data_IF_830066999208
#
_entry.id   IF_830066999208
#
_cell.length_a   1.000
_cell.length_b   1.000
_cell.length_c   1.000
_cell.angle_alpha   90.00
_cell.angle_beta   90.00
_cell.angle_gamma   90.00
#
_symmetry.space_group_name_H-M   'P 1'
#
loop_
_entity.id
_entity.type
_entity.pdbx_description
1 polymer ?
#
# COMPACT_ATOMS: atom_id res chain seq x y z
N UNK A 1 -10.38 20.55 19.54
CA UNK A 1 -9.79 19.40 19.44
C UNK A 1 -8.52 20.28 19.10
N UNK A 2 -7.49 19.24 20.11
CA UNK A 2 -6.28 19.85 19.88
C UNK A 2 -5.62 19.13 18.77
N UNK A 3 -4.86 19.26 17.83
CA UNK A 3 -4.40 19.12 16.68
C UNK A 3 -3.07 18.29 17.40
N UNK A 4 -2.60 16.86 16.47
CA UNK A 4 -1.99 16.18 17.23
C UNK A 4 -0.23 16.01 16.11
N UNK A 5 0.59 16.91 16.14
CA UNK A 5 1.89 16.69 15.07
C UNK A 5 2.27 15.53 14.82
N UNK A 6 1.83 15.10 13.16
CA UNK A 6 2.61 13.66 13.26
C UNK A 6 1.57 12.74 12.47
N UNK A 7 0.33 13.26 12.20
CA UNK A 7 -0.92 12.30 11.60
C UNK A 7 -1.26 13.14 10.32
N UNK A 8 -0.63 13.81 9.36
CA UNK A 8 -1.19 14.26 7.95
C UNK A 8 -2.03 13.17 7.00
N UNK A 9 -3.26 12.87 6.76
CA UNK A 9 -3.65 12.53 5.34
C UNK A 9 -5.09 12.61 5.43
N UNK A 10 -5.44 13.97 4.59
CA UNK A 10 -6.60 13.80 4.43
C UNK A 10 -6.79 14.04 2.83
N UNK A 11 -7.46 13.17 2.38
CA UNK A 11 -8.83 13.60 1.24
C UNK A 11 -8.34 12.68 -0.17
N UNK A 12 -7.86 11.97 -0.34
CA UNK A 12 -7.75 11.06 -1.67
C UNK A 12 -6.23 9.74 -0.93
N UNK A 13 -7.16 8.46 -0.86
CA UNK A 13 -6.60 8.02 0.39
C UNK A 13 -6.02 6.54 -0.27
N UNK A 14 -5.32 7.10 -1.20
CA UNK A 14 -4.58 5.62 -1.64
C UNK A 14 -3.32 4.88 -0.38
N UNK A 15 -3.25 3.80 -0.63
CA UNK A 15 -2.21 3.55 0.30
C UNK A 15 -0.92 2.49 -0.73
N UNK A 16 0.28 2.65 -0.36
CA UNK A 16 0.91 2.36 -0.65
C UNK A 16 1.81 1.15 0.53
N UNK A 17 1.79 0.07 -0.65
CA UNK A 17 2.15 -1.18 0.39
C UNK A 17 3.13 -1.95 -0.30
N UNK A 18 4.14 -1.87 0.88
CA UNK A 18 5.02 -2.59 0.35
C UNK A 18 5.85 -4.49 1.14
N UNK A 19 5.32 -4.87 -0.03
CA UNK A 19 4.76 -6.37 0.23
C UNK A 19 6.65 -7.29 0.87
N UNK A 20 6.49 -7.75 2.28
CA UNK A 20 7.75 -8.20 2.41
C UNK A 20 8.99 -7.34 3.18
N UNK A 21 8.37 -6.19 3.66
CA UNK A 21 9.36 -5.17 4.49
C UNK A 21 8.19 -5.81 5.51
N UNK A 22 9.54 -6.07 6.44
CA UNK A 22 9.21 -6.42 7.90
C UNK A 22 9.54 -5.53 9.16
N UNK A 23 10.55 -4.67 8.67
CA UNK A 23 11.02 -4.03 10.03
C UNK A 23 10.39 -3.15 10.40
N UNK A 24 9.39 -2.54 9.82
CA UNK A 24 8.49 -1.71 10.57
C UNK A 24 7.30 -1.55 9.41
N UNK A 25 6.03 -1.22 10.51
CA UNK A 25 4.54 -1.12 9.68
C UNK A 25 4.40 -0.13 8.92
N UNK A 26 5.33 1.33 9.27
CA UNK A 26 4.93 2.14 8.25
C UNK A 26 6.66 3.02 8.19
N UNK A 27 7.14 3.28 6.90
CA UNK A 27 7.87 4.14 6.89
C UNK A 27 7.67 5.06 5.76
N UNK A 28 8.29 6.25 5.44
CA UNK A 28 8.57 7.78 4.88
C UNK A 28 9.80 7.31 3.53
N UNK A 29 9.86 6.81 2.70
CA UNK A 29 11.01 6.51 1.34
C UNK A 29 11.19 8.13 1.53
N UNK A 30 12.76 8.61 2.05
CA UNK A 30 13.52 9.35 2.27
C UNK A 30 13.77 10.04 0.47
N UNK A 31 14.19 9.17 -0.18
CA UNK A 31 14.40 9.24 -1.69
C UNK A 31 12.79 9.92 -2.15
N UNK A 32 11.91 9.64 -2.17
CA UNK A 32 10.67 9.64 -3.45
C UNK A 32 9.46 10.53 -2.20
N UNK A 33 9.84 10.55 -1.35
CA UNK A 33 8.88 10.91 0.29
C UNK A 33 6.92 10.32 0.16
N UNK A 34 7.39 9.13 -0.35
CA UNK A 34 6.40 8.28 -0.53
C UNK A 34 6.39 7.63 0.83
N UNK A 35 4.92 7.42 1.44
CA UNK A 35 4.67 6.54 2.72
C UNK A 35 3.93 5.32 2.32
N UNK A 36 4.68 4.47 2.81
CA UNK A 36 4.89 2.81 2.43
C UNK A 36 4.14 2.40 4.14
N UNK A 37 3.02 1.10 3.96
CA UNK A 37 2.83 0.48 4.94
C UNK A 37 3.26 -1.32 4.42
N UNK A 38 3.70 -1.90 5.57
CA UNK A 38 4.16 -3.32 5.17
C UNK A 38 2.78 -4.11 4.84
N UNK A 39 3.09 -4.82 4.73
CA UNK A 39 1.96 -5.91 4.08
C UNK A 39 1.23 -6.98 5.19
N UNK A 40 2.14 -7.14 6.27
CA UNK A 40 1.24 -7.72 7.61
C UNK A 40 0.20 -7.84 8.08
N UNK A 41 -0.12 -6.47 7.93
CA UNK A 41 -1.64 -6.23 8.13
C UNK A 41 -2.34 -6.40 7.49
N UNK A 42 -2.53 -6.43 5.95
CA UNK A 42 -2.68 -6.72 4.62
C UNK A 42 -2.90 -8.71 4.24
N UNK A 43 -1.97 -8.93 4.81
CA UNK A 43 -1.62 -10.50 4.06
C UNK A 43 -3.03 -11.16 4.72
N UNK A 44 -3.76 -11.41 5.79
CA UNK A 44 -5.22 -11.44 5.63
C UNK A 44 -5.76 -11.72 4.72
N UNK A 45 -5.95 -12.26 3.92
CA UNK A 45 -6.04 -12.55 1.97
C UNK A 45 -6.61 -13.90 2.07
N UNK A 46 -8.29 -14.34 2.54
CA UNK A 46 -8.67 -15.67 2.53
C UNK A 46 -9.40 -15.63 1.17
N UNK A 47 -9.25 -15.06 0.31
CA UNK A 47 -10.23 -14.89 -0.84
C UNK A 47 -9.26 -14.89 -2.55
N UNK A 48 -9.66 -16.21 -3.35
CA UNK A 48 -8.43 -16.12 -4.34
C UNK A 48 -9.75 -15.81 -5.13
N UNK A 49 -9.99 -14.63 -5.99
CA UNK A 49 -10.77 -14.79 -7.30
C UNK A 49 -10.40 -14.68 -8.23
N UNK A 50 -10.60 -15.38 -9.95
CA UNK A 50 -10.45 -15.56 -10.90
C UNK A 50 -10.64 -13.98 -11.55
N UNK A 51 -8.88 -13.92 -12.24
CA UNK A 51 -8.79 -12.37 -12.78
C UNK A 51 -9.55 -12.61 -14.38
N UNK A 52 -10.37 -11.79 -14.56
CA UNK A 52 -11.05 -11.12 -15.43
C UNK A 52 -9.77 -11.31 -16.91
N UNK A 53 -9.53 -11.96 -17.82
CA UNK A 53 -8.59 -11.82 -18.98
C UNK A 53 -9.12 -10.91 -20.04
N UNK A 54 -10.35 -10.84 -19.91
CA UNK A 54 -10.74 -9.04 -20.60
C UNK A 54 -9.99 -8.21 -20.10
N UNK A 55 -9.82 -7.88 -18.88
CA UNK A 55 -9.28 -6.68 -18.17
C UNK A 55 -7.75 -7.17 -18.09
N UNK A 56 -7.44 -7.65 -18.42
CA UNK A 56 -5.61 -7.73 -18.04
C UNK A 56 -5.11 -6.35 -19.03
N UNK A 57 -4.46 -5.66 -18.23
CA UNK A 57 -3.24 -4.98 -19.37
C UNK A 57 -2.43 -6.05 -19.38
N UNK A 58 -2.26 -6.51 -20.70
CA UNK A 58 -1.25 -7.18 -21.12
C UNK A 58 0.38 -7.27 -21.63
N UNK A 59 0.35 -5.65 -21.01
CA UNK A 59 1.59 -4.90 -21.44
C UNK A 59 2.69 -4.78 -20.08
N UNK A 60 1.86 -5.48 -18.73
CA UNK A 60 2.57 -5.57 -17.64
C UNK A 60 2.96 -6.92 -17.45
N UNK A 61 2.99 -7.48 -18.00
CA UNK A 61 3.15 -9.38 -18.03
C UNK A 61 4.53 -9.75 -18.42
N UNK A 62 4.87 -9.03 -19.65
CA UNK A 62 6.53 -9.11 -19.79
C UNK A 62 7.69 -9.08 -18.84
#
# INVERSE_FOLDING_TARGET
>A
IRRAPGGMLPRHSFISIDCGYTANQTYTDSRTGISYASDEGYTDAGLIHPVDKGNLQTDLAD
#
